data_IF_292432485563
#
_entry.id   IF_292432485563
#
_cell.length_a   1.000
_cell.length_b   1.000
_cell.length_c   1.000
_cell.angle_alpha   90.00
_cell.angle_beta   90.00
_cell.angle_gamma   90.00
#
_symmetry.space_group_name_H-M   'P 1'
#
loop_
_entity.id
_entity.type
_entity.pdbx_description
1 polymer ?
#
# COMPACT_ATOMS: atom_id res chain seq x y z
N UNK A 1 28.01 -22.13 -2.71
CA UNK A 1 26.69 -22.10 -3.53
C UNK A 1 25.25 -22.53 -2.68
N UNK A 2 25.39 -22.40 -1.50
CA UNK A 2 23.78 -22.38 -0.63
C UNK A 2 23.13 -21.19 -0.24
N UNK A 3 23.53 -19.83 -1.02
CA UNK A 3 23.00 -18.77 -0.90
C UNK A 3 21.57 -18.66 -2.08
N UNK A 4 21.64 -19.25 -3.24
CA UNK A 4 20.95 -19.51 -4.54
C UNK A 4 19.66 -19.68 -4.29
N UNK A 5 20.07 -21.56 -3.55
CA UNK A 5 18.60 -22.16 -3.27
C UNK A 5 17.96 -21.98 -2.39
N UNK A 6 18.98 -21.13 -1.10
CA UNK A 6 17.50 -20.33 -0.09
C UNK A 6 16.99 -19.44 -0.95
N UNK A 7 17.61 -18.56 -1.57
CA UNK A 7 16.68 -17.26 -2.31
C UNK A 7 15.39 -17.73 -3.03
N UNK A 8 15.53 -18.49 -3.58
CA UNK A 8 14.57 -19.54 -4.52
C UNK A 8 13.10 -20.54 -3.50
N UNK A 9 14.18 -20.87 -2.54
CA UNK A 9 13.29 -21.43 -1.54
C UNK A 9 12.63 -20.14 -1.22
N UNK A 10 12.89 -19.26 -0.42
CA UNK A 10 11.98 -18.37 -0.28
C UNK A 10 11.13 -17.73 -0.94
N UNK A 11 11.28 -17.47 -2.49
CA UNK A 11 10.54 -17.12 -3.37
C UNK A 11 9.49 -17.93 -3.39
N UNK A 12 9.44 -19.11 -3.75
CA UNK A 12 8.75 -20.38 -3.98
C UNK A 12 7.81 -20.71 -2.76
N UNK A 13 7.78 -20.21 -1.11
CA UNK A 13 6.94 -20.02 0.11
C UNK A 13 6.13 -18.82 -0.06
N UNK A 14 7.26 -17.60 -0.20
CA UNK A 14 6.51 -16.36 -0.58
C UNK A 14 5.52 -16.28 -1.38
N UNK A 15 5.44 -17.24 -2.85
CA UNK A 15 4.42 -17.03 -3.83
C UNK A 15 3.43 -18.11 -3.43
N UNK A 16 3.36 -19.58 -2.63
CA UNK A 16 2.12 -20.28 -1.90
C UNK A 16 1.35 -19.03 -0.80
N UNK A 17 2.48 -18.43 0.08
CA UNK A 17 1.17 -17.83 0.67
C UNK A 17 1.04 -16.38 0.23
N UNK A 18 0.97 -15.71 -0.79
CA UNK A 18 0.16 -14.81 -1.50
C UNK A 18 -1.24 -15.59 -2.56
N UNK A 19 -0.55 -16.62 -2.81
CA UNK A 19 -1.72 -17.36 -3.64
C UNK A 19 -2.72 -18.01 -2.55
N UNK A 20 -2.24 -18.18 -1.04
CA UNK A 20 -3.50 -17.96 0.06
C UNK A 20 -3.67 -17.07 0.54
N UNK A 21 -3.46 -16.11 0.22
CA UNK A 21 -3.90 -14.47 0.57
C UNK A 21 -2.83 -13.79 2.00
N UNK A 22 -1.91 -14.86 2.09
CA UNK A 22 -0.91 -14.27 3.47
C UNK A 22 -0.04 -13.43 2.97
N UNK A 23 -0.29 -12.32 2.88
CA UNK A 23 0.15 -11.10 2.15
C UNK A 23 1.11 -11.03 3.44
N UNK A 24 1.02 -10.39 4.49
CA UNK A 24 2.05 -10.25 5.32
C UNK A 24 2.65 -11.33 6.07
N UNK A 25 3.06 -12.67 5.40
CA UNK A 25 3.73 -13.48 5.96
C UNK A 25 4.79 -13.73 3.74
N UNK A 26 4.09 -13.34 3.08
CA UNK A 26 4.50 -13.53 1.55
C UNK A 26 5.24 -12.28 1.68
N UNK A 27 5.24 -11.39 2.20
CA UNK A 27 6.11 -9.96 2.31
C UNK A 27 7.40 -10.35 3.08
N UNK A 28 7.35 -10.86 4.57
CA UNK A 28 8.73 -11.47 5.07
C UNK A 28 9.28 -12.26 4.56
N UNK A 29 9.10 -13.33 3.96
CA UNK A 29 9.29 -14.05 2.94
C UNK A 29 10.48 -13.10 2.19
N UNK A 30 10.00 -11.85 1.27
CA UNK A 30 10.67 -11.50 0.14
C UNK A 30 11.58 -10.41 0.80
N UNK A 31 11.20 -9.99 1.99
CA UNK A 31 12.42 -8.91 2.11
C UNK A 31 13.48 -9.64 3.01
N UNK A 32 13.04 -11.07 3.22
CA UNK A 32 14.29 -11.99 3.58
C UNK A 32 14.93 -12.71 2.03
N UNK A 33 14.48 -12.75 1.15
CA UNK A 33 15.15 -12.75 -0.49
C UNK A 33 15.72 -11.52 -0.51
N UNK A 34 15.33 -10.25 -0.30
CA UNK A 34 15.77 -9.00 -0.96
C UNK A 34 17.46 -8.98 -0.40
N UNK A 35 17.05 -9.64 0.98
CA UNK A 35 18.50 -9.55 1.82
C UNK A 35 19.80 -10.25 1.32
N UNK A 36 19.37 -11.49 1.19
CA UNK A 36 20.00 -12.58 0.41
C UNK A 36 20.40 -12.10 -0.81
N UNK A 37 19.58 -11.74 -1.87
CA UNK A 37 20.04 -11.05 -3.11
C UNK A 37 19.51 -9.76 -3.19
N UNK A 38 19.58 -8.00 -3.05
CA UNK A 38 19.57 -7.45 -3.54
C UNK A 38 19.43 -6.80 -4.55
N UNK A 39 20.06 -7.37 -5.64
CA UNK A 39 20.30 -7.37 -6.94
C UNK A 39 19.40 -7.57 -8.09
N UNK A 40 18.69 -9.04 -7.29
CA UNK A 40 17.46 -9.46 -8.15
C UNK A 40 16.68 -8.32 -8.27
N UNK A 41 16.06 -7.62 -9.08
CA UNK A 41 14.78 -6.69 -9.10
C UNK A 41 13.85 -7.75 -9.16
N UNK A 42 13.91 -8.60 -9.83
CA UNK A 42 12.48 -9.53 -9.68
C UNK A 42 12.49 -9.77 -7.94
N UNK A 43 12.68 -9.76 -7.15
CA UNK A 43 12.12 -9.12 -5.39
C UNK A 43 11.62 -8.32 -5.15
N UNK A 44 12.06 -7.65 -6.19
CA UNK A 44 11.97 -6.06 -5.84
C UNK A 44 10.11 -5.75 -6.42
N UNK A 45 10.18 -6.02 -7.20
CA UNK A 45 8.84 -6.29 -8.23
C UNK A 45 7.39 -7.01 -7.47
N UNK A 46 8.15 -8.26 -6.45
CA UNK A 46 7.00 -9.13 -6.10
C UNK A 46 6.91 -8.49 -4.24
N UNK A 47 8.03 -7.80 -3.92
CA UNK A 47 7.88 -7.00 -2.95
C UNK A 47 6.64 -5.68 -3.35
N UNK A 48 6.50 -5.11 -4.31
CA UNK A 48 5.44 -4.65 -4.78
C UNK A 48 3.91 -4.73 -4.68
N UNK A 49 3.80 -6.10 -5.34
CA UNK A 49 2.55 -7.02 -5.46
C UNK A 49 1.78 -7.22 -4.00
N UNK A 50 2.67 -7.04 -2.47
CA UNK A 50 2.91 -7.14 -1.47
C UNK A 50 2.49 -6.22 -0.49
N UNK A 51 3.01 -4.80 -1.27
CA UNK A 51 3.58 -3.83 -0.45
C UNK A 51 2.04 -3.59 0.14
N UNK A 52 1.87 -2.66 1.32
CA UNK A 52 0.53 -2.06 2.43
C UNK A 52 -0.10 -1.17 1.16
N UNK A 53 1.16 -0.08 1.05
CA UNK A 53 0.06 1.17 0.12
C UNK A 53 0.96 0.86 -0.89
N UNK A 54 0.20 1.74 -1.93
CA UNK A 54 -0.02 2.11 -3.34
C UNK A 54 1.80 2.74 -3.58
N UNK A 55 1.70 3.59 -2.80
CA UNK A 55 3.00 4.53 -2.75
C UNK A 55 4.33 3.42 -1.90
N UNK A 56 3.94 2.86 -1.30
CA UNK A 56 5.35 1.34 -1.12
C UNK A 56 5.12 0.80 -2.17
N UNK A 57 4.33 0.44 -3.10
CA UNK A 57 4.03 -0.12 -4.64
C UNK A 57 5.35 0.08 -5.52
N UNK A 58 4.92 1.67 -5.45
CA UNK A 58 5.46 2.49 -6.54
C UNK A 58 7.40 2.52 -6.08
N UNK A 59 7.28 2.82 -4.66
CA UNK A 59 8.92 2.67 -4.47
C UNK A 59 9.77 1.44 -4.68
N UNK A 60 9.43 -0.05 -4.48
CA UNK A 60 9.43 -1.05 -4.69
C UNK A 60 10.22 -1.38 -6.26
N UNK A 61 9.13 -0.82 -7.03
CA UNK A 61 8.89 -0.45 -8.58
C UNK A 61 10.28 -0.03 -9.15
N UNK A 62 10.56 1.19 -8.11
CA UNK A 62 11.31 2.38 -8.41
C UNK A 62 12.35 1.55 -7.95
N UNK A 63 12.44 0.70 -7.10
CA UNK A 63 13.90 0.05 -6.52
C UNK A 63 14.23 -1.39 -7.78
N UNK A 64 13.58 -1.77 -8.40
CA UNK A 64 13.47 -2.62 -9.39
C UNK A 64 14.52 -2.12 -10.58
N UNK A 65 13.18 -0.83 -11.08
CA UNK A 65 14.11 -0.05 -12.08
C UNK A 65 15.32 0.47 -12.41
N UNK A 66 16.12 1.12 -11.05
CA UNK A 66 17.52 1.43 -11.03
C UNK A 66 17.76 0.00 -11.29
N UNK A 67 17.92 -1.12 -10.91
CA UNK A 67 18.76 -1.95 -11.00
C UNK A 67 18.46 -2.89 -12.64
N UNK A 68 16.91 -2.84 -13.04
CA UNK A 68 17.19 -2.90 -14.83
C UNK A 68 16.50 -2.33 -15.41
N UNK A 69 16.36 -1.24 -16.10
CA UNK A 69 15.79 -0.23 -16.65
C UNK A 69 14.94 -0.74 -17.87
N UNK A 70 15.55 -1.50 -18.61
CA UNK A 70 15.04 -1.87 -19.37
C UNK A 70 14.09 -2.84 -19.56
N UNK A 71 14.18 -3.57 -18.57
CA UNK A 71 13.51 -5.11 -18.32
C UNK A 71 11.98 -4.64 -18.74
N UNK A 72 11.15 -5.11 -19.68
CA UNK A 72 9.85 -5.35 -19.84
C UNK A 72 9.32 -5.35 -18.78
N UNK A 73 9.41 -6.00 -18.13
CA UNK A 73 9.08 -6.48 -16.96
C UNK A 73 8.86 -5.58 -15.94
N UNK A 74 9.29 -4.86 -15.53
CA UNK A 74 9.80 -3.73 -14.61
C UNK A 74 8.95 -2.47 -15.26
N UNK A 75 8.78 -2.44 -16.54
CA UNK A 75 8.11 -1.29 -17.32
C UNK A 75 6.62 -1.39 -17.16
N UNK A 76 6.55 -2.77 -16.99
CA UNK A 76 5.03 -2.65 -17.07
C UNK A 76 4.48 -2.85 -15.92
N UNK A 77 5.30 -3.25 -14.59
CA UNK A 77 5.03 -2.93 -12.86
C UNK A 77 5.23 -1.90 -12.85
N UNK A 78 5.77 -0.99 -13.34
CA UNK A 78 5.76 0.65 -13.47
C UNK A 78 4.30 1.36 -13.84
N UNK A 79 4.24 1.44 -14.94
CA UNK A 79 2.19 1.00 -15.01
C UNK A 79 1.41 1.24 -14.17
N UNK A 80 1.69 -0.55 -13.80
CA UNK A 80 0.57 -0.37 -12.73
C UNK A 80 0.83 0.04 -11.87
N UNK A 81 1.64 0.10 -11.38
CA UNK A 81 1.59 0.89 -9.61
C UNK A 81 1.43 1.99 -9.51
N UNK A 82 1.71 3.03 -10.77
CA UNK A 82 1.18 4.19 -10.86
C UNK A 82 -0.26 4.19 -11.27
N UNK A 83 -0.76 3.40 -12.02
CA UNK A 83 -2.23 3.18 -12.01
C UNK A 83 -3.01 2.86 -10.15
N UNK A 84 -2.37 2.52 -9.36
CA UNK A 84 -2.80 1.22 -8.36
C UNK A 84 -2.77 3.19 -7.37
N UNK A 85 -1.72 3.67 -7.49
CA UNK A 85 -1.58 5.42 -6.71
C UNK A 85 -2.63 6.04 -7.47
N UNK A 86 -3.14 6.14 -8.24
CA UNK A 86 -4.05 7.08 -8.72
C UNK A 86 -5.35 6.95 -8.44
N UNK A 87 -5.23 5.28 -8.80
CA UNK A 87 -6.58 4.89 -8.22
C UNK A 87 -7.02 4.88 -6.24
N UNK A 88 -6.06 5.28 -5.59
CA UNK A 88 -6.29 5.20 -4.25
C UNK A 88 -6.60 7.05 -3.78
N UNK A 89 -5.46 7.97 -4.82
CA UNK A 89 -5.83 9.24 -4.38
C UNK A 89 -7.43 9.69 -5.19
N UNK A 90 -7.68 9.42 -6.63
CA UNK A 90 -9.26 8.75 -6.53
C UNK A 90 -10.24 9.09 -6.01
N UNK A 91 -9.96 7.75 -4.93
CA UNK A 91 -11.24 6.96 -4.70
C UNK A 91 -11.15 8.14 -2.87
N UNK A 92 -9.62 9.10 -2.90
CA UNK A 92 -9.84 9.57 -1.42
C UNK A 92 -10.36 11.40 -1.93
N UNK A 93 -11.47 11.71 -1.34
CA UNK A 93 -11.82 13.33 -1.56
C UNK A 93 -10.39 14.36 -0.93
N UNK A 94 -9.86 15.10 -0.70
CA UNK A 94 -8.98 15.96 -0.78
C UNK A 94 -9.51 16.12 1.15
N UNK A 95 -8.83 15.36 1.77
CA UNK A 95 -8.75 15.65 3.19
C UNK A 95 -8.80 17.24 3.39
N UNK A 96 -9.71 17.46 4.25
CA UNK A 96 -10.29 19.06 4.50
C UNK A 96 -9.45 18.89 6.03
N UNK A 97 -7.94 19.11 6.24
CA UNK A 97 -7.09 19.01 7.54
C UNK A 97 -7.52 20.27 8.17
N UNK A 98 -9.14 20.62 8.29
CA UNK A 98 -9.46 21.45 9.26
C UNK A 98 -9.90 20.44 10.60
N UNK A 99 -8.50 20.89 11.20
CA UNK A 99 -8.48 20.38 12.49
C UNK A 99 -8.95 21.78 12.73
N UNK A 100 -10.16 21.58 13.57
CA UNK A 100 -10.95 22.83 14.26
C UNK A 100 -11.23 21.92 15.40
N UNK A 101 -11.14 22.09 16.66
CA UNK A 101 -11.38 22.55 17.63
C UNK A 101 -13.13 21.88 18.06
N UNK A 102 -13.02 21.34 19.38
CA UNK A 102 -14.16 20.75 20.22
C UNK A 102 -15.04 21.61 20.12
N UNK A 103 -16.40 20.89 20.21
CA UNK A 103 -17.97 21.29 19.92
C UNK A 103 -17.92 21.79 18.87
N UNK A 104 -19.26 21.70 18.55
CA UNK A 104 -21.07 21.50 19.13
C UNK A 104 -21.37 20.37 17.76
N UNK A 105 -22.19 19.27 18.39
CA UNK A 105 -23.22 18.82 17.51
C UNK A 105 -24.49 18.92 18.76
N UNK A 106 -25.10 20.00 18.62
CA UNK A 106 -26.51 20.12 19.23
C UNK A 106 -26.79 21.74 18.73
N UNK A 107 -27.32 22.09 17.96
CA UNK A 107 -28.01 22.96 17.29
C UNK A 107 -28.38 22.94 15.84
N UNK A 108 -29.09 22.79 15.54
CA UNK A 108 -30.87 23.31 15.54
C UNK A 108 -31.87 22.76 14.87
N UNK A 109 -32.65 22.08 15.71
CA UNK A 109 -34.26 22.75 15.64
C UNK A 109 -35.46 21.84 15.59
N UNK A 110 -35.85 21.68 16.77
CA UNK A 110 -37.72 22.21 16.80
C UNK A 110 -37.52 22.87 18.12
N UNK A 111 -38.99 23.49 17.90
CA UNK A 111 -39.78 24.13 18.91
C UNK A 111 -39.43 25.22 19.41
N UNK A 112 -39.51 26.48 18.43
CA UNK A 112 -39.83 27.54 19.38
C UNK A 112 -41.20 27.79 19.88
N UNK A 113 -41.61 27.17 20.64
CA UNK A 113 -42.67 28.09 21.47
C UNK A 113 -42.90 28.32 22.91
N UNK A 114 -42.52 29.90 22.65
CA UNK A 114 -42.66 30.71 23.64
C UNK A 114 -44.33 30.75 23.85
N UNK A 115 -45.21 30.37 24.86
CA UNK A 115 -46.13 30.89 25.63
C UNK A 115 -45.88 31.51 27.03
N UNK A 116 -45.84 32.48 27.16
CA UNK A 116 -45.73 33.79 28.25
C UNK A 116 -47.11 33.33 29.27
N UNK A 117 -46.94 33.88 30.30
CA UNK A 117 -48.87 33.68 31.49
C UNK A 117 -49.06 32.63 32.09
N UNK A 118 -48.45 32.92 33.43
CA UNK A 118 -49.08 33.45 35.04
C UNK A 118 -50.79 32.73 35.00
N UNK A 119 -50.18 32.18 36.22
CA UNK A 119 -51.78 32.03 37.48
C UNK A 119 -50.68 31.30 38.58
#
# INVERSE_FOLDING_TARGET
>A
MTDQTNTQLLFRQARAAYKMGHLKRARQLLLEAARQNPQDHRVWLWLATVAPTPEKSLQMVQRAEMLQPDDPMVQKARAWAERRLRQQTAVSPPRSSNSHTHSWQTAVMYGTLSLLLII
#
